data_IF_615337538883
#
_entry.id   IF_615337538883
#
_cell.length_a   1.000
_cell.length_b   1.000
_cell.length_c   1.000
_cell.angle_alpha   90.00
_cell.angle_beta   90.00
_cell.angle_gamma   90.00
#
_symmetry.space_group_name_H-M   'P 1'
#
loop_
_entity.id
_entity.type
_entity.pdbx_description
1 polymer ?
#
# COMPACT_ATOMS: atom_id res chain seq x y z
N UNK A 1 -18.33 -27.31 9.10
CA UNK A 1 -17.99 -26.90 7.65
C UNK A 1 -16.26 -26.75 8.01
N UNK A 2 -15.10 -27.86 7.58
CA UNK A 2 -14.18 -27.63 7.98
C UNK A 2 -13.37 -26.42 7.38
N UNK A 3 -12.63 -25.66 8.48
CA UNK A 3 -12.23 -24.03 7.66
C UNK A 3 -10.79 -24.79 7.34
N UNK A 4 -10.84 -24.35 6.06
CA UNK A 4 -9.06 -24.70 5.33
C UNK A 4 -8.35 -23.68 6.03
N UNK A 5 -7.09 -24.34 5.83
CA UNK A 5 -5.89 -23.70 6.33
C UNK A 5 -5.85 -22.26 5.59
N UNK A 6 -5.33 -21.34 6.32
CA UNK A 6 -4.72 -20.10 5.30
C UNK A 6 -3.59 -20.47 4.69
N UNK A 7 -3.60 -20.60 3.75
CA UNK A 7 -2.02 -20.97 2.67
C UNK A 7 -1.63 -19.21 2.25
N UNK A 8 -0.28 -19.18 1.69
CA UNK A 8 0.52 -18.20 1.08
C UNK A 8 0.09 -17.91 -0.44
N UNK A 9 -0.02 -16.34 -0.49
CA UNK A 9 -0.64 -16.17 -1.61
C UNK A 9 0.28 -16.57 -3.09
N UNK A 10 1.50 -17.07 -2.86
CA UNK A 10 2.22 -17.31 -3.79
C UNK A 10 2.24 -18.56 -3.81
N UNK A 11 1.64 -19.37 -3.17
CA UNK A 11 1.31 -21.19 -3.18
C UNK A 11 -0.32 -21.13 -3.85
N UNK A 12 -1.21 -20.16 -3.89
CA UNK A 12 -2.87 -20.65 -4.62
C UNK A 12 -2.66 -20.80 -5.95
N UNK A 13 -3.50 -21.47 -6.94
CA UNK A 13 -3.23 -21.70 -7.71
C UNK A 13 -3.87 -20.67 -8.74
N UNK A 14 -4.50 -20.70 -9.66
CA UNK A 14 -4.79 -19.65 -10.68
C UNK A 14 -6.30 -19.62 -10.71
N UNK A 15 -7.21 -20.59 -10.05
CA UNK A 15 -8.34 -20.77 -9.78
C UNK A 15 -8.38 -20.26 -8.36
N UNK A 16 -8.05 -20.53 -7.26
CA UNK A 16 -7.53 -20.23 -5.97
C UNK A 16 -7.79 -18.47 -5.62
N UNK A 17 -6.65 -17.98 -6.72
CA UNK A 17 -6.56 -16.44 -6.75
C UNK A 17 -8.00 -15.59 -7.55
N UNK A 18 -8.51 -16.36 -8.58
CA UNK A 18 -9.87 -15.59 -9.80
C UNK A 18 -10.76 -15.74 -8.52
N UNK A 19 -10.92 -16.76 -7.52
CA UNK A 19 -11.94 -16.80 -6.48
C UNK A 19 -11.69 -15.71 -5.49
N UNK A 20 -10.25 -15.79 -5.04
CA UNK A 20 -9.56 -14.10 -4.26
C UNK A 20 -10.18 -13.46 -4.84
N UNK A 21 -9.68 -12.92 -5.98
CA UNK A 21 -10.35 -11.47 -6.60
C UNK A 21 -11.36 -11.00 -6.77
N UNK A 22 -12.45 -11.91 -6.72
CA UNK A 22 -13.77 -11.80 -6.32
C UNK A 22 -14.31 -11.72 -5.56
N UNK A 23 -13.66 -12.10 -4.32
CA UNK A 23 -13.98 -12.10 -3.18
C UNK A 23 -14.00 -10.72 -2.20
N UNK A 24 -15.23 -10.05 -2.29
CA UNK A 24 -15.73 -8.15 -1.49
C UNK A 24 -15.30 -8.23 -0.17
N UNK A 25 -15.49 -9.44 0.49
CA UNK A 25 -15.72 -9.45 1.75
C UNK A 25 -13.98 -8.43 2.36
N UNK A 26 -12.91 -9.49 1.64
CA UNK A 26 -11.86 -8.68 2.27
C UNK A 26 -10.55 -7.36 1.25
N UNK A 27 -11.59 -6.50 1.06
CA UNK A 27 -11.07 -5.53 -0.39
C UNK A 27 -9.46 -5.46 -0.32
N UNK A 28 -8.60 -5.44 0.68
CA UNK A 28 -7.19 -5.54 0.57
C UNK A 28 -6.69 -6.64 0.00
N UNK A 29 -6.79 -8.07 0.95
CA UNK A 29 -6.89 -9.08 0.28
C UNK A 29 -7.22 -9.69 -1.62
N UNK A 30 -8.82 -8.85 -1.47
CA UNK A 30 -8.83 -9.12 -3.02
C UNK A 30 -7.87 -8.85 -4.10
N UNK A 31 -7.53 -7.93 -3.73
CA UNK A 31 -6.83 -6.52 -4.72
C UNK A 31 -5.23 -6.94 -4.58
N UNK A 32 -4.92 -7.19 -3.65
CA UNK A 32 -3.56 -8.03 -3.60
C UNK A 32 -3.57 -9.71 -4.61
N UNK A 33 -4.84 -10.36 -4.40
CA UNK A 33 -5.01 -11.28 -5.16
C UNK A 33 -4.97 -10.97 -7.05
N UNK A 34 -5.61 -10.07 -6.69
CA UNK A 34 -5.54 -9.46 -8.23
C UNK A 34 -4.08 -9.41 -8.85
N UNK A 35 -3.59 -8.54 -8.06
CA UNK A 35 -2.14 -8.05 -8.63
C UNK A 35 -1.28 -9.01 -9.30
N UNK A 36 -1.18 -10.56 -8.20
CA UNK A 36 -0.39 -11.42 -8.39
C UNK A 36 -1.03 -12.11 -9.33
N UNK A 37 -2.60 -12.21 -9.52
CA UNK A 37 -3.12 -13.02 -10.95
C UNK A 37 -2.61 -12.13 -11.72
N UNK A 38 -2.28 -11.10 -12.13
CA UNK A 38 -1.62 -10.45 -13.21
C UNK A 38 -0.33 -10.31 -13.25
N UNK A 39 0.42 -11.05 -12.63
CA UNK A 39 1.77 -11.11 -12.78
C UNK A 39 2.64 -10.13 -11.95
N UNK A 40 1.66 -9.02 -11.36
CA UNK A 40 2.38 -7.74 -10.71
C UNK A 40 2.86 -8.38 -9.48
N UNK A 41 4.43 -7.72 -9.16
CA UNK A 41 4.94 -8.19 -7.89
C UNK A 41 4.12 -7.81 -6.32
N UNK A 42 3.58 -8.64 -6.09
CA UNK A 42 3.46 -8.24 -4.52
C UNK A 42 4.34 -9.14 -3.60
N UNK A 43 3.77 -8.07 -2.28
CA UNK A 43 4.37 -9.49 -1.04
C UNK A 43 3.64 -10.66 -0.80
N UNK A 44 3.92 -11.61 -0.86
CA UNK A 44 4.05 -13.02 0.07
C UNK A 44 3.04 -12.83 1.58
N UNK A 45 1.91 -13.16 1.50
CA UNK A 45 0.45 -13.18 2.36
C UNK A 45 -0.40 -14.16 2.65
N UNK A 46 -0.54 -14.57 3.93
CA UNK A 46 -1.99 -14.96 4.12
C UNK A 46 -2.82 -14.63 4.63
N UNK A 47 -4.43 -14.23 4.23
CA UNK A 47 -5.44 -14.20 4.94
C UNK A 47 -6.09 -15.15 6.44
N UNK A 48 -5.81 -14.45 7.00
CA UNK A 48 -6.61 -15.40 8.33
C UNK A 48 -7.93 -14.76 8.75
N UNK A 49 -9.12 -15.02 7.85
CA UNK A 49 -10.63 -14.68 8.17
C UNK A 49 -10.96 -14.56 10.03
N UNK A 50 -11.94 -14.13 10.41
CA UNK A 50 -12.43 -13.87 11.30
C UNK A 50 -13.08 -15.51 12.19
N UNK A 51 -12.98 -15.89 12.90
CA UNK A 51 -13.41 -17.11 13.54
C UNK A 51 -12.47 -18.34 12.94
N UNK A 52 -11.18 -18.11 12.59
CA UNK A 52 -9.83 -19.19 12.60
C UNK A 52 -9.69 -18.97 14.37
N UNK A 53 -9.34 -20.62 14.42
CA UNK A 53 -8.16 -20.61 15.75
C UNK A 53 -6.97 -19.99 15.95
N UNK A 54 -6.71 -19.91 16.96
CA UNK A 54 -4.96 -19.80 17.17
C UNK A 54 -4.13 -20.61 16.87
N UNK A 55 -4.61 -21.39 16.71
CA UNK A 55 -3.51 -23.03 16.16
C UNK A 55 -3.54 -22.38 15.01
N UNK A 56 -4.47 -22.41 14.43
CA UNK A 56 -4.43 -22.15 12.46
C UNK A 56 -4.07 -20.86 12.22
N UNK A 57 -4.03 -19.81 13.00
CA UNK A 57 -3.31 -18.94 12.89
C UNK A 57 -1.37 -18.92 13.35
N UNK A 58 -1.10 -19.50 14.11
CA UNK A 58 0.15 -19.76 14.75
C UNK A 58 0.65 -20.82 13.22
N UNK A 59 0.05 -21.97 12.50
CA UNK A 59 0.34 -22.85 11.25
C UNK A 59 0.55 -21.79 10.29
N UNK A 60 -0.62 -20.37 10.12
CA UNK A 60 -0.37 -19.78 8.83
C UNK A 60 1.10 -18.91 8.83
N UNK A 61 1.74 -18.50 10.25
CA UNK A 61 2.25 -17.30 10.21
C UNK A 61 3.62 -18.45 10.22
N UNK A 62 3.90 -20.09 10.80
CA UNK A 62 4.98 -20.72 10.56
C UNK A 62 5.35 -21.13 8.60
N UNK A 63 4.23 -21.38 8.26
CA UNK A 63 4.20 -21.47 7.19
C UNK A 63 4.48 -20.40 6.45
N UNK A 64 3.71 -19.43 6.49
CA UNK A 64 4.67 -17.85 5.18
C UNK A 64 6.24 -18.19 5.85
N UNK A 65 6.67 -17.74 7.18
CA UNK A 65 7.70 -17.47 7.50
C UNK A 65 8.59 -18.26 7.01
N UNK A 66 8.45 -19.46 6.87
CA UNK A 66 9.28 -20.83 6.09
C UNK A 66 9.35 -20.95 4.54
N UNK A 67 8.38 -19.92 4.35
CA UNK A 67 7.80 -19.70 2.46
C UNK A 67 8.75 -18.57 2.02
N UNK A 68 9.10 -17.58 3.04
CA UNK A 68 9.64 -16.23 3.07
C UNK A 68 11.24 -16.40 3.75
N UNK A 69 11.41 -17.32 4.24
CA UNK A 69 12.65 -17.61 4.62
C UNK A 69 12.78 -16.04 5.87
N UNK A 70 11.79 -16.27 6.96
CA UNK A 70 12.12 -14.90 7.64
C UNK A 70 11.55 -15.36 9.35
N UNK A 71 11.85 -14.56 10.08
CA UNK A 71 11.57 -15.07 11.65
C UNK A 71 10.58 -13.99 12.42
N UNK A 72 10.40 -12.73 11.09
CA UNK A 72 8.80 -11.60 11.63
C UNK A 72 8.16 -11.79 10.58
N UNK A 73 7.44 -11.30 10.87
CA UNK A 73 5.86 -11.03 9.63
C UNK A 73 5.22 -9.51 10.12
N UNK A 74 4.70 -8.56 9.25
CA UNK A 74 4.03 -7.74 9.15
C UNK A 74 2.37 -7.73 9.29
N UNK A 75 1.95 -7.50 9.97
CA UNK A 75 0.35 -7.11 10.11
C UNK A 75 0.23 -6.73 9.92
N UNK A 76 -1.09 -7.02 8.43
CA UNK A 76 -2.33 -6.00 8.44
C UNK A 76 -3.48 -6.54 8.52
N UNK A 77 -4.85 -5.66 8.73
CA UNK A 77 -5.89 -5.46 8.81
C UNK A 77 -6.80 -5.39 7.46
N UNK A 78 -7.97 -6.24 7.37
CA UNK A 78 -8.54 -6.16 6.30
C UNK A 78 -9.90 -6.31 6.39
N UNK A 79 -11.54 -5.53 5.86
CA UNK A 79 -12.78 -5.69 6.27
C UNK A 79 -13.07 -5.22 7.31
N UNK A 80 -14.14 -5.52 8.11
CA UNK A 80 -15.06 -4.87 8.71
C UNK A 80 -15.63 -3.37 9.08
N UNK A 81 -15.86 -2.89 9.95
CA UNK A 81 -16.53 -1.85 10.23
C UNK A 81 -15.20 -0.56 10.67
N UNK A 82 -15.10 0.43 9.93
CA UNK A 82 -14.14 1.49 9.66
C UNK A 82 -14.15 1.98 10.69
N UNK A 83 -13.40 2.10 12.38
CA UNK A 83 -13.42 2.82 13.71
C UNK A 83 -12.53 3.61 13.71
N UNK A 84 -12.55 4.70 14.04
CA UNK A 84 -11.65 5.84 14.44
C UNK A 84 -10.40 5.43 15.19
N UNK A 85 -10.31 4.29 15.30
CA UNK A 85 -8.75 4.23 16.46
C UNK A 85 -8.59 2.54 15.55
N UNK A 86 -7.68 2.76 14.35
CA UNK A 86 -7.86 1.41 13.37
C UNK A 86 -6.17 1.26 13.66
N UNK A 87 -5.74 -0.35 13.77
CA UNK A 87 -4.48 -0.52 13.46
C UNK A 87 -3.77 -0.56 12.61
N UNK A 88 -2.89 0.05 13.10
CA UNK A 88 -1.62 0.79 11.59
C UNK A 88 -0.87 -0.14 11.61
N UNK A 89 -1.47 -0.69 10.37
CA UNK A 89 -0.70 -2.24 9.86
C UNK A 89 0.91 -1.02 9.02
N UNK A 90 1.42 -2.48 8.52
CA UNK A 90 3.17 -1.86 8.15
C UNK A 90 4.26 -2.52 9.26
N UNK A 91 4.06 -2.39 10.97
CA UNK A 91 4.78 -2.95 11.43
C UNK A 91 5.25 -4.67 11.76
N UNK A 92 6.27 -4.65 11.54
CA UNK A 92 7.06 -6.42 11.41
C UNK A 92 7.12 -6.78 13.16
N UNK A 93 6.50 -7.89 13.23
CA UNK A 93 6.86 -8.52 14.69
C UNK A 93 7.24 -10.09 14.48
N UNK A 94 8.51 -10.12 15.63
CA UNK A 94 8.33 -11.97 15.42
C UNK A 94 7.75 -12.80 15.61
N UNK A 95 7.28 -14.20 14.89
CA UNK A 95 6.54 -14.82 14.55
C UNK A 95 5.49 -15.54 15.81
N UNK A 96 6.22 -15.67 17.00
CA UNK A 96 6.00 -15.83 18.07
C UNK A 96 4.82 -14.78 19.20
N UNK A 97 4.96 -13.63 18.36
CA UNK A 97 4.28 -12.77 18.98
C UNK A 97 2.89 -12.45 18.22
N UNK A 98 2.48 -13.03 17.31
CA UNK A 98 1.75 -12.60 16.14
C UNK A 98 0.20 -12.89 16.47
N UNK A 99 -0.17 -14.35 17.12
CA UNK A 99 -0.94 -14.75 17.91
C UNK A 99 -1.65 -13.91 19.00
N UNK A 100 -0.80 -12.87 19.65
CA UNK A 100 -1.37 -11.60 20.46
C UNK A 100 -1.56 -10.72 20.13
N UNK A 101 -1.22 -10.41 19.13
CA UNK A 101 -0.98 -8.80 18.59
C UNK A 101 -2.26 -8.80 17.63
N UNK A 102 -2.51 -10.30 17.22
CA UNK A 102 -3.98 -10.21 16.21
C UNK A 102 -5.25 -10.54 16.74
N UNK A 103 -4.95 -11.21 17.83
CA UNK A 103 -6.42 -11.30 18.64
C UNK A 103 -7.08 -10.75 18.46
N UNK A 104 -7.46 -9.39 19.30
CA UNK A 104 -7.96 -8.30 19.24
C UNK A 104 -8.41 -7.73 17.90
N UNK A 105 -7.73 -8.00 17.12
CA UNK A 105 -8.38 -7.84 15.07
C UNK A 105 -9.51 -9.10 14.96
N UNK A 106 -9.29 -9.91 14.99
CA UNK A 106 -10.22 -11.20 14.60
C UNK A 106 -10.81 -11.16 15.33
N UNK A 107 -11.22 -11.10 16.75
CA UNK A 107 -12.60 -10.24 17.77
C UNK A 107 -13.29 -9.72 17.68
N UNK A 108 -12.34 -8.44 17.04
CA UNK A 108 -13.34 -7.08 16.24
C UNK A 108 -14.18 -7.86 14.59
N UNK A 109 -14.00 -8.65 14.33
CA UNK A 109 -14.68 -9.53 13.00
C UNK A 109 -13.98 -8.75 11.78
N UNK A 110 -12.41 -8.28 12.11
CA UNK A 110 -11.28 -8.10 11.25
C UNK A 110 -10.72 -8.89 10.75
N UNK A 111 -10.60 -9.16 9.14
CA UNK A 111 -9.53 -10.56 8.93
C UNK A 111 -8.28 -9.48 8.96
N UNK A 112 -6.86 -10.65 9.44
CA UNK A 112 -5.64 -10.28 9.29
C UNK A 112 -5.18 -10.98 8.16
N UNK A 113 -4.20 -10.06 7.67
CA UNK A 113 -3.50 -10.45 6.18
C UNK A 113 -1.60 -10.16 7.32
N UNK A 114 -0.63 -11.58 7.67
CA UNK A 114 0.23 -11.49 7.20
C UNK A 114 0.82 -11.65 6.29
N UNK A 115 2.20 -10.62 5.95
CA UNK A 115 3.05 -10.53 5.06
C UNK A 115 4.16 -10.78 5.42
N UNK A 116 4.84 -11.25 4.30
CA UNK A 116 6.63 -10.88 4.81
C UNK A 116 6.64 -9.54 4.92
N UNK A 117 7.95 -9.40 5.78
CA UNK A 117 8.63 -8.08 6.34
C UNK A 117 9.53 -7.24 5.33
N UNK A 118 8.71 -5.59 5.36
CA UNK A 118 9.41 -5.16 4.80
C UNK A 118 10.34 -3.96 5.53
N UNK A 119 11.06 -3.66 4.80
CA UNK A 119 12.20 -2.36 5.49
C UNK A 119 11.67 -0.63 5.06
N UNK A 120 10.37 -0.33 6.01
CA UNK A 120 9.99 1.28 5.28
C UNK A 120 11.05 2.00 5.83
N UNK A 121 12.11 1.56 6.03
CA UNK A 121 13.44 2.74 6.70
C UNK A 121 14.37 3.36 5.41
N UNK A 122 14.53 2.08 4.27
CA UNK A 122 15.32 1.57 3.26
C UNK A 122 14.66 1.55 1.94
N UNK A 123 13.29 2.10 1.78
CA UNK A 123 12.66 2.16 0.18
C UNK A 123 13.48 3.18 -0.56
N UNK A 124 14.05 3.08 -1.44
CA UNK A 124 14.42 3.61 -2.54
C UNK A 124 13.66 4.25 -3.19
N UNK A 125 12.63 4.20 -3.94
CA UNK A 125 11.46 5.04 -4.09
C UNK A 125 9.73 4.32 -3.66
N UNK A 126 9.39 5.47 -3.84
CA UNK A 126 7.50 5.32 -3.26
C UNK A 126 7.19 5.91 -3.91
N UNK A 127 6.13 5.24 -4.95
CA UNK A 127 5.61 6.18 -5.85
C UNK A 127 3.46 5.73 -5.38
N UNK A 128 2.77 7.11 -5.53
CA UNK A 128 1.06 6.41 -5.44
C UNK A 128 1.26 6.92 -6.82
N UNK A 129 -0.18 6.26 -7.46
CA UNK A 129 -0.49 5.84 -8.57
C UNK A 129 -1.83 6.20 -8.53
N UNK A 130 -2.29 7.14 -9.40
CA UNK A 130 -3.84 7.53 -9.20
C UNK A 130 -4.26 7.27 -10.92
N UNK A 131 -5.19 7.07 -10.99
CA UNK A 131 -6.05 6.71 -12.20
C UNK A 131 -7.15 6.74 -12.26
N UNK A 132 -7.52 8.18 -13.12
CA UNK A 132 -9.04 9.02 -13.05
C UNK A 132 -9.70 8.67 -14.27
N UNK A 133 -11.20 7.71 -14.51
CA UNK A 133 -11.15 7.58 -15.71
C UNK A 133 -11.88 8.88 -16.46
N UNK A 134 -11.97 8.80 -17.23
CA UNK A 134 -12.59 9.90 -18.45
C UNK A 134 -13.99 9.88 -18.26
N UNK A 135 -14.68 11.33 -17.90
CA UNK A 135 -16.23 11.99 -17.50
C UNK A 135 -16.43 12.68 -18.45
N UNK A 136 -17.92 13.20 -17.78
CA UNK A 136 -18.60 14.42 -18.62
C UNK A 136 -17.40 15.43 -18.50
N UNK A 137 -16.66 15.81 -19.60
CA UNK A 137 -15.93 17.48 -19.05
C UNK A 137 -14.62 17.24 -18.68
N UNK A 138 -14.23 15.74 -18.59
CA UNK A 138 -13.34 15.67 -18.11
C UNK A 138 -12.06 14.36 -18.38
N UNK A 139 -11.15 14.41 -19.35
CA UNK A 139 -10.18 13.62 -19.68
C UNK A 139 -9.44 12.53 -18.89
N UNK A 140 -9.16 11.54 -19.08
CA UNK A 140 -8.68 10.46 -18.66
C UNK A 140 -7.52 10.63 -17.86
N UNK A 141 -6.85 10.39 -16.52
CA UNK A 141 -5.20 11.01 -16.66
C UNK A 141 -4.77 10.00 -15.88
N UNK A 142 -3.62 9.82 -15.31
CA UNK A 142 -2.69 9.22 -14.66
C UNK A 142 -1.89 10.01 -14.31
N UNK A 143 -2.00 10.22 -12.32
CA UNK A 143 -0.65 10.80 -11.98
C UNK A 143 -0.03 10.09 -11.10
N UNK A 144 1.31 10.23 -10.91
CA UNK A 144 2.16 9.01 -10.43
C UNK A 144 3.00 10.26 -9.05
N UNK A 145 2.84 10.10 -7.89
CA UNK A 145 3.49 11.25 -6.62
C UNK A 145 4.37 10.07 -6.35
N UNK A 146 5.45 10.92 -6.21
CA UNK A 146 6.98 10.07 -5.68
C UNK A 146 7.32 10.68 -4.31
N UNK A 147 7.78 9.73 -3.32
CA UNK A 147 9.01 9.85 -2.29
C UNK A 147 10.38 9.21 -2.93
N UNK A 148 11.31 9.93 -2.23
CA UNK A 148 12.47 9.14 -2.84
C UNK A 148 13.22 8.09 -1.67
N UNK A 149 14.18 8.15 -1.46
CA UNK A 149 14.91 7.09 -0.20
C UNK A 149 14.70 7.39 0.78
N UNK A 150 14.17 6.47 1.76
CA UNK A 150 13.73 6.21 3.22
C UNK A 150 12.55 6.90 3.75
N UNK A 151 11.48 7.36 2.37
CA UNK A 151 9.87 7.46 2.62
C UNK A 151 9.36 6.12 2.64
N UNK A 152 8.11 5.87 2.87
CA UNK A 152 7.26 4.73 2.71
C UNK A 152 5.63 5.58 2.37
N UNK A 153 4.78 4.33 1.74
CA UNK A 153 3.63 4.56 1.02
C UNK A 153 2.48 5.06 1.97
N UNK A 154 2.91 4.84 3.24
CA UNK A 154 2.38 5.63 4.19
C UNK A 154 2.50 7.12 4.59
N UNK A 155 3.53 7.94 4.03
CA UNK A 155 3.60 9.03 4.23
C UNK A 155 2.69 9.95 2.63
N UNK A 156 2.65 9.18 1.39
CA UNK A 156 2.18 9.87 0.71
C UNK A 156 0.78 10.23 1.02
N UNK A 157 0.06 8.73 1.65
CA UNK A 157 -1.44 8.78 1.87
C UNK A 157 -1.83 8.68 3.06
N UNK A 158 -1.06 8.70 4.05
CA UNK A 158 -1.68 8.79 5.51
C UNK A 158 -0.88 10.18 6.17
N UNK A 159 0.26 10.30 6.00
CA UNK A 159 1.40 10.97 6.57
C UNK A 159 1.73 12.87 6.25
N UNK A 160 0.24 12.75 5.28
CA UNK A 160 0.20 13.80 4.48
C UNK A 160 1.68 15.19 4.14
N UNK A 161 2.80 14.11 3.77
CA UNK A 161 3.91 14.58 2.99
C UNK A 161 3.88 14.46 1.68
N UNK A 162 4.09 15.74 1.56
CA UNK A 162 3.93 15.79 -0.18
C UNK A 162 5.04 15.21 -0.88
N UNK A 163 4.42 15.09 -2.47
CA UNK A 163 5.65 14.62 -3.11
C UNK A 163 6.84 15.48 -3.40
N UNK A 164 7.89 14.27 -3.69
CA UNK A 164 9.07 15.34 -4.29
C UNK A 164 9.02 15.31 -5.66
N UNK A 165 8.29 14.72 -5.87
CA UNK A 165 8.03 14.83 -7.53
C UNK A 165 6.72 13.99 -8.26
N UNK A 166 6.15 14.93 -9.04
CA UNK A 166 4.63 14.49 -9.47
C UNK A 166 5.10 14.23 -11.52
N UNK A 167 4.62 13.29 -12.06
CA UNK A 167 4.47 12.73 -12.84
C UNK A 167 3.32 12.70 -13.47
N UNK A 168 2.61 13.52 -14.88
CA UNK A 168 1.47 13.80 -14.40
C UNK A 168 0.75 13.11 -16.16
N UNK A 169 0.21 12.41 -16.86
CA UNK A 169 -0.55 11.87 -18.16
C UNK A 169 -1.79 12.89 -18.51
N UNK A 170 -2.61 13.46 -19.35
CA UNK A 170 -3.56 13.81 -19.71
C UNK A 170 -4.20 13.05 -20.85
N UNK A 171 -5.32 13.07 -21.39
CA UNK A 171 -6.15 12.72 -22.15
C UNK A 171 -6.03 10.91 -22.57
N UNK A 172 -5.58 10.07 -21.36
CA UNK A 172 -5.75 8.83 -21.54
C UNK A 172 -7.04 8.31 -21.84
N UNK A 173 -6.94 7.12 -22.44
CA UNK A 173 -8.24 6.45 -23.18
C UNK A 173 -7.98 4.87 -21.89
N UNK A 174 -8.63 4.63 -20.91
CA UNK A 174 -8.64 3.38 -20.47
C UNK A 174 -9.17 2.55 -20.93
N UNK A 175 -9.87 2.62 -22.26
CA UNK A 175 -10.37 1.72 -23.03
C UNK A 175 -9.76 1.22 -24.49
N UNK A 176 -8.87 2.33 -24.79
CA UNK A 176 -7.60 1.56 -25.53
C UNK A 176 -6.46 2.00 -25.46
N UNK A 177 -5.88 0.66 -25.22
CA UNK A 177 -3.90 1.20 -24.98
C UNK A 177 -3.54 1.83 -26.16
N UNK A 178 -3.20 2.86 -25.60
CA UNK A 178 -1.63 3.82 -26.45
C UNK A 178 -0.57 3.81 -25.38
N UNK A 179 0.44 3.68 -25.91
CA UNK A 179 1.70 4.05 -25.32
C UNK A 179 2.15 5.39 -25.18
N UNK A 180 2.40 6.18 -23.57
CA UNK A 180 2.55 7.23 -24.00
C UNK A 180 3.74 7.63 -24.61
N UNK A 181 4.13 8.88 -25.27
CA UNK A 181 4.95 9.63 -26.26
C UNK A 181 5.93 10.23 -24.72
N UNK A 182 7.59 10.14 -24.57
CA UNK A 182 7.97 11.14 -23.70
C UNK A 182 7.48 12.20 -23.54
N UNK A 183 7.47 13.20 -24.87
CA UNK A 183 7.23 14.69 -24.64
C UNK A 183 5.39 14.67 -23.96
N UNK A 184 5.08 13.83 -23.66
CA UNK A 184 3.31 13.99 -23.36
C UNK A 184 3.50 13.83 -21.68
N UNK A 185 4.63 13.41 -21.23
CA UNK A 185 4.74 13.54 -19.57
C UNK A 185 4.96 14.88 -19.17
N UNK A 186 4.11 15.46 -18.23
CA UNK A 186 4.92 16.58 -17.13
C UNK A 186 5.22 15.88 -16.18
N UNK A 187 6.62 16.35 -15.61
CA UNK A 187 7.06 15.81 -14.65
C UNK A 187 7.97 17.05 -13.79
N UNK A 188 6.88 17.39 -12.95
CA UNK A 188 7.50 18.24 -12.31
C UNK A 188 8.39 18.08 -10.78
N UNK A 189 9.13 18.36 -10.52
CA UNK A 189 10.00 18.28 -8.66
C UNK A 189 9.24 19.48 -8.67
N UNK A 190 9.05 19.20 -6.81
CA UNK A 190 8.96 20.34 -6.21
C UNK A 190 10.08 21.54 -6.17
N UNK A 191 10.05 22.55 -5.87
CA UNK A 191 10.85 23.76 -6.09
C UNK A 191 10.78 24.83 -4.62
N UNK A 192 10.14 24.41 -3.64
CA UNK A 192 9.67 24.86 -2.12
C UNK A 192 11.08 25.01 -1.91
N UNK A 193 11.25 25.83 -1.31
CA UNK A 193 12.94 26.41 -0.05
C UNK A 193 12.24 25.71 0.89
N UNK A 194 12.96 25.07 1.45
CA UNK A 194 12.90 24.10 2.57
C UNK A 194 11.71 23.10 2.72
N UNK A 195 11.83 22.79 1.21
CA UNK A 195 10.32 22.11 1.30
C UNK A 195 10.80 20.62 1.64
N UNK A 196 12.26 19.93 1.30
CA UNK A 196 12.69 18.59 1.35
C UNK A 196 13.17 18.55 3.11
N UNK A 197 13.30 19.46 3.76
CA UNK A 197 13.79 19.71 5.51
C UNK A 197 12.40 19.43 5.88
N UNK A 198 11.25 20.34 5.60
CA UNK A 198 9.92 19.97 6.11
C UNK A 198 9.43 18.78 5.91
N UNK A 199 9.72 17.91 4.94
CA UNK A 199 8.86 16.67 4.67
C UNK A 199 10.04 15.27 5.79
N UNK A 200 11.55 15.64 6.04
CA UNK A 200 12.20 15.06 6.61
C UNK A 200 11.46 15.23 8.29
N UNK A 201 11.54 16.51 8.37
CA UNK A 201 11.53 16.54 9.72
C UNK A 201 9.49 16.03 9.79
N UNK A 202 8.96 16.30 9.00
CA UNK A 202 7.39 15.14 9.77
C UNK A 202 7.71 14.15 9.63
N UNK A 203 8.40 13.33 8.83
CA UNK A 203 8.99 12.19 8.09
C UNK A 203 8.87 11.55 9.54
N UNK A 204 10.57 12.28 10.25
CA UNK A 204 11.22 11.81 11.71
C UNK A 204 10.14 11.45 12.63
N UNK A 205 8.89 13.30 12.83
CA UNK A 205 8.72 13.16 14.03
C UNK A 205 7.10 11.74 13.78
N UNK A 206 7.03 11.43 13.10
CA UNK A 206 6.09 10.39 12.38
C UNK A 206 6.38 9.09 12.75
N UNK A 207 7.37 8.91 12.26
CA UNK A 207 8.40 7.52 12.55
C UNK A 207 8.70 7.36 13.67
N UNK A 208 9.23 8.38 14.97
CA UNK A 208 8.70 8.83 16.30
C UNK A 208 7.67 8.31 16.78
N UNK A 209 6.39 8.67 16.88
CA UNK A 209 5.09 8.98 17.25
C UNK A 209 4.63 7.61 17.10
N UNK A 210 4.20 6.78 15.92
CA UNK A 210 3.65 5.69 15.41
C UNK A 210 4.32 4.80 14.77
N UNK A 211 5.94 4.58 14.53
CA UNK A 211 6.41 3.27 14.29
C UNK A 211 7.38 2.74 15.02
N UNK A 212 7.81 3.66 16.00
CA UNK A 212 9.28 3.26 16.50
C UNK A 212 8.81 3.14 18.27
N UNK A 213 7.71 4.09 18.74
CA UNK A 213 6.96 3.24 19.76
C UNK A 213 6.27 2.53 19.52
N UNK A 214 5.55 2.14 18.41
CA UNK A 214 4.46 0.63 18.39
C UNK A 214 5.12 -0.56 18.10
N UNK A 215 6.45 -0.58 18.06
CA UNK A 215 7.59 -1.43 17.58
C UNK A 215 8.46 -1.46 18.93
N UNK A 216 8.11 -0.67 19.78
CA UNK A 216 8.86 -1.32 21.21
C UNK A 216 10.52 -0.98 21.23
N UNK A 217 10.70 0.41 20.13
CA UNK A 217 11.88 0.51 19.80
C UNK A 217 12.63 2.29 20.79
N UNK A 218 11.77 2.76 21.02
CA UNK A 218 12.03 3.88 21.90
C UNK A 218 10.90 3.67 23.42
N UNK A 219 12.03 3.64 24.20
CA UNK A 219 11.80 4.22 26.07
C UNK A 219 11.86 5.39 26.23
N UNK A 220 11.25 6.30 27.13
CA UNK A 220 11.43 7.12 27.39
C UNK A 220 10.62 8.58 26.51
N UNK A 221 11.23 9.75 26.26
CA UNK A 221 10.52 10.72 25.67
C UNK A 221 10.68 10.59 24.18
N UNK A 222 9.40 10.51 23.58
CA UNK A 222 8.98 10.20 22.00
C UNK A 222 9.50 11.91 21.36
N UNK A 223 10.08 11.88 20.57
CA UNK A 223 10.57 12.87 19.63
C UNK A 223 11.00 12.63 18.56
N UNK A 224 11.10 13.63 17.79
CA UNK A 224 11.81 14.11 15.98
C UNK A 224 13.63 13.39 16.45
N UNK A 225 14.18 14.87 17.01
CA UNK A 225 15.54 13.57 17.87
C UNK A 225 15.81 12.70 17.88
N UNK A 226 15.09 11.96 18.89
CA UNK A 226 15.72 10.52 18.80
C UNK A 226 15.32 9.41 18.23
N UNK A 227 14.44 9.57 17.43
CA UNK A 227 13.66 9.26 15.90
C UNK A 227 14.85 9.58 14.92
N UNK A 228 15.76 10.67 14.75
CA UNK A 228 16.66 10.53 14.01
C UNK A 228 17.88 10.04 14.40
N UNK A 229 18.29 10.30 15.80
CA UNK A 229 19.22 9.58 16.36
C UNK A 229 19.19 8.09 16.15
N UNK A 230 18.46 7.55 16.00
CA UNK A 230 18.21 6.30 16.27
C UNK A 230 18.33 5.66 14.76
N UNK A 231 17.97 6.40 13.61
CA UNK A 231 17.89 6.13 12.48
C UNK A 231 19.06 6.19 12.21
N UNK A 232 19.82 7.22 12.47
CA UNK A 232 21.78 7.34 11.91
C UNK A 232 22.29 6.37 12.58
N UNK A 233 22.15 5.91 14.11
CA UNK A 233 22.97 4.75 14.97
C UNK A 233 23.14 2.96 14.25
N UNK A 234 21.43 3.19 13.78
CA UNK A 234 21.33 1.99 12.53
C UNK A 234 21.51 1.94 11.46
N UNK A 235 22.12 3.05 10.92
CA UNK A 235 22.75 3.19 9.55
C UNK A 235 21.60 3.38 8.31
N UNK A 236 20.24 3.42 9.08
CA UNK A 236 19.15 4.03 8.42
C UNK A 236 19.46 5.64 7.48
N UNK A 237 20.61 5.87 6.59
CA UNK A 237 20.85 7.16 6.07
C UNK A 237 19.75 7.35 4.84
N UNK A 238 19.58 6.76 4.00
CA UNK A 238 18.71 7.29 2.76
C UNK A 238 18.01 7.89 3.00
N UNK A 239 17.14 8.36 4.37
CA UNK A 239 16.19 10.01 4.70
C UNK A 239 17.09 10.87 4.38
N UNK A 240 18.71 11.08 4.60
CA UNK A 240 19.21 11.98 4.80
C UNK A 240 20.37 12.51 3.84
N UNK A 241 20.05 11.74 3.11
CA UNK A 241 21.29 11.55 1.67
C UNK A 241 20.50 12.44 0.32
N UNK A 242 21.36 13.06 -0.26
CA UNK A 242 20.56 13.68 -1.84
C UNK A 242 19.65 12.73 -2.12
N UNK A 243 18.51 13.03 -2.77
CA UNK A 243 17.56 11.77 -3.60
C UNK A 243 17.49 11.84 -5.08
N UNK A 244 17.98 11.39 -5.91
CA UNK A 244 17.84 11.54 -7.01
C UNK A 244 16.25 11.00 -7.84
N UNK A 245 15.24 11.15 -6.89
CA UNK A 245 13.76 11.03 -6.99
C UNK A 245 13.06 11.20 -8.42
N UNK A 246 13.74 12.10 -8.94
CA UNK A 246 13.24 12.96 -10.54
C UNK A 246 13.48 11.59 -11.34
N UNK A 247 15.20 11.40 -11.39
CA UNK A 247 15.66 10.36 -12.28
C UNK A 247 14.66 8.86 -12.07
N UNK A 248 14.81 8.37 -11.05
CA UNK A 248 14.26 7.39 -10.94
C UNK A 248 12.43 7.38 -10.65
N UNK A 249 11.56 7.94 -10.75
CA UNK A 249 10.43 7.78 -11.13
C UNK A 249 10.67 8.20 -13.05
N UNK A 250 11.11 8.63 -13.55
CA UNK A 250 11.25 9.29 -14.98
C UNK A 250 11.65 7.87 -15.77
N UNK A 251 12.42 7.17 -15.29
CA UNK A 251 13.20 5.76 -15.73
C UNK A 251 11.99 4.42 -15.31
N UNK A 252 10.90 4.84 -14.69
CA UNK A 252 9.67 4.02 -14.57
C UNK A 252 8.53 4.15 -14.86
N UNK A 253 8.37 5.97 -15.13
CA UNK A 253 7.18 6.47 -15.66
C UNK A 253 5.88 5.32 -16.42
N UNK A 254 7.25 4.88 -17.88
CA UNK A 254 6.67 3.92 -18.81
C UNK A 254 5.93 2.84 -18.23
N UNK A 255 6.51 2.13 -17.20
CA UNK A 255 6.57 0.27 -16.87
C UNK A 255 5.20 0.92 -15.89
N UNK A 256 4.99 2.16 -15.31
CA UNK A 256 4.11 2.18 -14.30
C UNK A 256 2.46 2.37 -14.99
N UNK A 257 2.69 2.97 -16.24
CA UNK A 257 1.68 3.54 -16.48
C UNK A 257 1.16 1.80 -17.37
N UNK A 258 2.05 1.16 -18.10
CA UNK A 258 1.66 -0.03 -18.82
C UNK A 258 1.01 -1.01 -17.54
N UNK A 259 1.28 -1.17 -15.89
CA UNK A 259 0.96 -1.72 -15.40
C UNK A 259 -0.70 -0.50 -14.87
N UNK A 260 -0.54 0.24 -14.59
CA UNK A 260 -1.69 0.74 -14.65
C UNK A 260 -2.86 0.73 -15.47
N UNK A 261 -2.84 0.59 -16.43
CA UNK A 261 -3.83 0.42 -17.81
C UNK A 261 -4.14 -0.62 -17.87
N UNK A 262 -3.10 -1.98 -17.55
CA UNK A 262 -3.82 -3.38 -16.96
C UNK A 262 -4.57 -3.40 -15.86
N UNK A 263 -4.31 -3.30 -14.74
CA UNK A 263 -5.03 -2.53 -13.40
C UNK A 263 -5.99 -2.18 -13.86
N UNK A 264 -6.16 -0.79 -14.69
CA UNK A 264 -7.91 -0.32 -15.26
C UNK A 264 -8.41 -1.49 -15.70
N UNK A 265 -7.86 -2.28 -16.72
CA UNK A 265 -9.14 -2.96 -17.55
C UNK A 265 -9.02 -4.32 -17.22
N UNK A 266 -8.30 -4.32 -15.84
CA UNK A 266 -8.75 -5.80 -15.16
C UNK A 266 -9.76 -5.36 -13.93
N UNK A 267 -10.23 -4.47 -13.83
CA UNK A 267 -11.24 -3.93 -12.80
C UNK A 267 -13.15 -4.47 -13.26
N UNK A 268 -13.64 -5.90 -11.94
CA UNK A 268 -14.35 -6.26 -12.63
C UNK A 268 -15.23 -5.26 -12.82
N UNK A 269 -15.86 -3.83 -11.99
CA UNK A 269 -16.55 -2.55 -11.83
C UNK A 269 -15.86 -1.73 -13.67
N UNK A 270 -16.61 -1.92 -14.12
CA UNK A 270 -16.14 -0.93 -15.68
C UNK A 270 -16.66 0.66 -15.15
N UNK A 271 -17.36 0.92 -14.07
CA UNK A 271 -17.93 2.08 -13.68
C UNK A 271 -16.91 2.67 -12.73
N UNK A 272 -15.81 2.34 -12.59
CA UNK A 272 -15.19 3.02 -11.51
C UNK A 272 -14.89 4.41 -11.93
N UNK A 273 -14.39 5.50 -11.27
CA UNK A 273 -14.01 6.74 -11.88
C UNK A 273 -12.38 7.20 -11.36
N UNK A 274 -12.01 6.41 -10.04
CA UNK A 274 -10.39 7.07 -9.78
C UNK A 274 -10.24 5.46 -9.25
N UNK A 275 -9.20 5.35 -9.19
CA UNK A 275 -8.39 3.98 -8.76
C UNK A 275 -7.04 4.69 -8.56
N UNK A 276 -6.82 4.00 -7.28
CA UNK A 276 -5.41 4.17 -6.81
C UNK A 276 -4.51 2.70 -6.32
N UNK A 277 -3.47 2.63 -6.73
CA UNK A 277 -2.51 1.77 -6.67
C UNK A 277 -1.24 2.52 -5.67
N UNK A 278 -0.53 1.78 -4.64
CA UNK A 278 1.19 2.21 -4.17
C UNK A 278 1.89 1.41 -4.82
N UNK A 279 3.04 1.99 -5.28
CA UNK A 279 4.69 0.64 -5.88
C UNK A 279 5.67 1.09 -4.90
N UNK A 280 5.77 0.55 -4.47
CA UNK A 280 7.41 0.92 -3.89
C UNK A 280 8.72 -0.25 -4.55
N UNK A 281 9.82 0.22 -4.64
CA UNK A 281 11.42 0.14 -5.03
C UNK A 281 11.99 -0.26 -3.31
N UNK A 282 12.40 -1.70 -2.76
CA UNK A 282 13.01 -1.90 -1.47
C UNK A 282 14.33 -2.13 -2.41
N UNK A 283 14.64 -2.55 -3.23
CA UNK A 283 16.04 -2.46 -3.93
C UNK A 283 15.83 -3.42 -4.80
N UNK A 284 17.07 -2.84 -5.71
CA UNK A 284 16.70 -3.71 -7.44
C UNK A 284 17.22 -5.27 -7.37
N UNK A 285 16.21 -6.19 -7.77
CA UNK A 285 15.25 -5.89 -8.44
C UNK A 285 13.86 -5.55 -7.83
N UNK A 286 14.02 -6.05 -5.99
CA UNK A 286 12.63 -5.98 -5.41
C UNK A 286 11.79 -5.04 -5.17
N UNK A 287 10.71 -5.22 -6.19
CA UNK A 287 9.77 -4.08 -6.37
C UNK A 287 8.27 -4.21 -5.80
N UNK A 288 7.11 -3.93 -5.23
CA UNK A 288 5.88 -4.28 -5.27
C UNK A 288 4.94 -3.54 -5.65
N UNK A 289 3.77 -3.88 -5.57
CA UNK A 289 2.69 -3.49 -5.51
C UNK A 289 1.94 -3.50 -4.22
N UNK A 290 1.18 -2.88 -3.39
CA UNK A 290 0.66 -2.78 -2.13
C UNK A 290 -0.67 -3.55 -2.07
N UNK A 291 -1.93 -2.72 -2.74
CA UNK A 291 -3.09 -2.84 -2.39
C UNK A 291 -3.68 -1.77 -3.93
N UNK A 292 -4.56 -2.18 -4.30
CA UNK A 292 -5.63 -1.28 -5.54
C UNK A 292 -7.08 -1.15 -4.32
N UNK A 293 -6.67 0.56 -4.61
CA UNK A 293 -8.45 1.16 -3.96
C UNK A 293 -9.35 1.71 -4.80
N UNK A 294 -10.55 1.57 -5.06
CA UNK A 294 -11.63 2.11 -5.80
C UNK A 294 -12.09 3.45 -5.10
N UNK A 295 -12.08 4.39 -5.50
CA UNK A 295 -12.54 5.52 -4.94
C UNK A 295 -13.84 5.71 -4.65
N UNK A 296 -14.10 5.46 -5.19
CA UNK A 296 -15.97 5.59 -5.43
C UNK A 296 -16.21 4.27 -4.31
N UNK A 297 -15.92 3.48 -4.27
CA UNK A 297 -16.54 2.59 -3.10
C UNK A 297 -15.62 2.49 -1.42
N UNK A 298 -14.40 2.84 -1.34
CA UNK A 298 -13.58 3.65 -0.66
C UNK A 298 -14.49 4.36 0.52
N UNK A 299 -15.01 5.57 0.04
CA UNK A 299 -15.85 6.71 0.53
C UNK A 299 -17.38 6.52 0.45
N UNK A 300 -17.76 5.31 -0.24
CA UNK A 300 -19.83 5.44 -0.06
C UNK A 300 -19.92 4.78 0.88
N UNK A 301 -19.15 3.89 1.29
CA UNK A 301 -19.14 3.94 2.66
C UNK A 301 -19.39 4.27 3.98
N UNK A 302 -18.42 5.65 3.65
CA UNK A 302 -19.01 6.61 4.53
C UNK A 302 -19.85 7.98 4.05
N UNK A 303 -20.75 8.08 3.15
CA UNK A 303 -21.93 8.48 3.35
C UNK A 303 -22.67 7.95 3.65
N UNK A 304 -23.85 8.77 4.31
CA UNK A 304 -25.15 8.68 5.50
C UNK A 304 -26.60 8.38 3.56
N UNK A 305 -26.71 7.26 4.11
CA UNK A 305 -28.28 6.44 3.28
C UNK A 305 -29.04 7.87 2.61
N UNK A 306 -28.96 8.60 3.20
CA UNK A 306 -29.60 9.76 2.44
C UNK A 306 -29.32 10.97 1.23
N UNK A 307 -27.90 10.63 0.89
CA UNK A 307 -27.28 11.47 -0.50
C UNK A 307 -27.44 10.10 -1.60
N UNK A 308 -27.60 9.24 -1.27
CA UNK A 308 -28.01 7.99 -2.44
C UNK A 308 -29.00 8.06 -3.10
N UNK A 309 -29.95 8.81 -2.57
CA UNK A 309 -31.67 8.84 -2.92
C UNK A 309 -31.58 9.87 -4.07
N UNK A 310 -30.71 10.73 -3.61
CA UNK A 310 -31.28 12.54 -4.64
C UNK A 310 -30.42 11.92 -5.26
N UNK A 311 -29.19 11.84 -5.73
CA UNK A 311 -28.29 11.67 -6.94
C UNK A 311 -28.65 10.63 -8.03
N UNK A 312 -29.86 9.48 -7.37
CA UNK A 312 -30.38 8.86 -8.26
C UNK A 312 -31.99 9.60 -9.12
N UNK A 313 -31.99 10.47 -8.45
CA UNK A 313 -33.37 10.96 -8.91
C UNK A 313 -33.26 12.42 -9.23
N UNK A 314 -32.12 12.50 -9.84
CA UNK A 314 -31.43 13.75 -10.47
C UNK A 314 -30.99 13.71 -11.77
#
# INVERSE_FOLDING_TARGET
>A
MAISLPRPLHALTADELTAAAKDRRWPKWQTMALLHSLQLPVLNACLIEPGHSTAALRTAAHVLAAATGTEKLMIRSDGGVEKKQYYRGGNTFPVEEIPSRTAGLLADGRAVILAEPTNRFTNRLTVLIRMDRPGPRRPGSLTLEALGPGYDVADLTRGQIPPQVTAHLDDIDWDHYQPPRWNEWNITGDRCPGGEDARRHRRVERLATQTLTDGGHLDGTVGAEHAEAWLRERGFLHLFAPQPTREALAKRARRLFEDAFFLAAAQPNRNWHCLATAFSVFDEPRTIYWDLVDGERKYAATAPAAARDEERAA
#
